data_IF_497017325741
#
_entry.id   IF_497017325741
#
_cell.length_a   1.000
_cell.length_b   1.000
_cell.length_c   1.000
_cell.angle_alpha   90.00
_cell.angle_beta   90.00
_cell.angle_gamma   90.00
#
_symmetry.space_group_name_H-M   'P 1'
#
loop_
_entity.id
_entity.type
_entity.pdbx_description
1 polymer ?
#
# COMPACT_ATOMS: atom_id res chain seq x y z
N UNK A 1 6.74 10.45 11.95
CA UNK A 1 7.59 10.95 11.03
C UNK A 1 9.21 11.09 11.36
N UNK A 2 9.80 11.14 10.39
CA UNK A 2 11.27 11.01 10.81
C UNK A 2 12.12 12.13 9.54
N UNK A 3 13.00 12.83 10.62
CA UNK A 3 13.64 13.91 10.23
C UNK A 3 13.08 15.01 9.21
N UNK A 4 11.90 15.25 9.73
CA UNK A 4 10.83 16.05 9.34
C UNK A 4 9.95 15.77 7.81
N UNK A 5 10.24 14.39 7.31
CA UNK A 5 9.47 13.92 6.49
C UNK A 5 8.24 12.87 7.32
N UNK A 6 7.20 13.26 6.62
CA UNK A 6 5.62 12.02 6.80
C UNK A 6 6.29 11.11 6.16
N UNK A 7 5.30 9.60 6.46
CA UNK A 7 5.60 8.91 5.63
C UNK A 7 4.08 7.74 6.62
N UNK A 8 3.11 7.38 5.55
CA UNK A 8 2.57 6.59 6.06
C UNK A 8 2.61 5.21 5.50
N UNK A 9 1.63 3.77 6.32
CA UNK A 9 1.59 3.20 5.79
C UNK A 9 0.60 2.35 6.77
N UNK A 10 -1.00 2.13 4.98
CA UNK A 10 -1.78 1.42 6.06
C UNK A 10 -2.83 0.89 4.71
N UNK A 11 -3.64 -0.91 5.55
CA UNK A 11 -4.18 -1.27 5.04
C UNK A 11 -5.78 -2.16 5.69
N UNK A 12 -6.89 -1.39 5.69
CA UNK A 12 -7.60 -1.38 6.58
C UNK A 12 -8.08 -3.39 6.67
N UNK A 13 -7.71 -3.94 5.48
CA UNK A 13 -7.83 -5.70 5.41
C UNK A 13 -6.47 -6.17 6.62
N UNK A 14 -5.56 -5.75 6.44
CA UNK A 14 -4.66 -6.26 7.78
C UNK A 14 -4.53 -6.11 8.88
N UNK A 15 -4.87 -5.05 9.36
CA UNK A 15 -5.99 -4.45 10.26
C UNK A 15 -6.60 -5.33 10.81
N UNK A 16 -7.78 -5.57 10.16
CA UNK A 16 -8.84 -6.94 10.33
C UNK A 16 -8.61 -7.74 10.31
N UNK A 17 -7.93 -8.45 9.67
CA UNK A 17 -6.73 -9.78 9.35
C UNK A 17 -5.65 -9.61 10.92
N UNK A 18 -5.56 -8.55 11.37
CA UNK A 18 -4.52 -8.52 12.39
C UNK A 18 -5.31 -8.91 13.79
N UNK A 19 -6.37 -8.60 13.82
CA UNK A 19 -7.48 -8.48 15.04
C UNK A 19 -8.01 -9.73 15.27
N UNK A 20 -7.60 -10.58 14.08
CA UNK A 20 -8.50 -11.82 14.84
C UNK A 20 -7.35 -12.99 15.16
N UNK A 21 -5.97 -12.32 15.27
CA UNK A 21 -5.26 -13.31 15.79
C UNK A 21 -4.99 -13.11 17.52
N UNK A 22 -4.75 -14.13 18.21
CA UNK A 22 -5.28 -13.84 19.66
C UNK A 22 -4.20 -13.05 20.38
N UNK A 23 -2.87 -12.89 20.08
CA UNK A 23 -1.54 -12.31 20.74
C UNK A 23 -1.74 -10.86 20.26
N UNK A 24 -2.59 -10.36 19.11
CA UNK A 24 -2.55 -8.91 18.98
C UNK A 24 -3.36 -8.60 19.65
N UNK A 25 -2.64 -7.40 20.16
CA UNK A 25 -3.30 -6.01 20.86
C UNK A 25 -4.86 -5.87 20.19
N UNK A 26 -5.77 -5.84 21.17
CA UNK A 26 -7.13 -5.60 20.71
C UNK A 26 -7.07 -4.37 20.73
N UNK A 27 -7.76 -3.61 19.26
CA UNK A 27 -8.16 -2.09 19.01
C UNK A 27 -9.33 -1.97 19.96
N UNK A 28 -9.31 -0.96 20.77
CA UNK A 28 -10.42 -0.09 21.51
C UNK A 28 -11.31 0.95 20.08
N UNK A 29 -12.62 1.45 20.69
CA UNK A 29 -13.10 1.58 19.82
C UNK A 29 -12.82 3.26 19.30
N UNK A 30 -11.76 4.36 20.13
CA UNK A 30 -11.25 5.17 19.22
C UNK A 30 -10.14 4.67 18.20
N UNK A 31 -9.57 3.30 18.39
CA UNK A 31 -8.38 3.43 17.18
C UNK A 31 -9.25 2.88 16.41
N UNK A 32 -10.51 2.60 16.22
CA UNK A 32 -11.09 1.79 14.96
C UNK A 32 -12.07 3.43 14.42
N UNK A 33 -12.68 4.63 15.25
CA UNK A 33 -12.80 5.64 14.69
C UNK A 33 -11.72 6.34 14.60
N UNK A 34 -10.69 5.82 14.66
CA UNK A 34 -9.34 6.93 13.77
C UNK A 34 -9.08 6.39 12.71
N UNK A 35 -9.12 5.05 12.12
CA UNK A 35 -9.16 4.11 10.91
C UNK A 35 -10.04 4.49 10.26
N UNK A 36 -11.34 4.76 10.41
CA UNK A 36 -12.63 5.23 9.75
C UNK A 36 -12.47 6.60 9.55
N UNK A 37 -11.55 7.39 10.28
CA UNK A 37 -12.18 9.20 9.69
C UNK A 37 -10.79 8.87 9.07
N UNK A 38 -9.90 7.99 8.85
CA UNK A 38 -8.55 8.18 7.92
C UNK A 38 -9.04 7.39 6.74
N UNK A 39 -10.21 6.69 6.71
CA UNK A 39 -10.75 6.08 5.06
C UNK A 39 -11.62 7.05 4.54
N UNK A 40 -12.68 7.44 5.42
CA UNK A 40 -13.19 8.96 5.16
C UNK A 40 -12.60 10.03 4.36
N UNK A 41 -12.12 10.97 4.81
CA UNK A 41 -10.43 11.44 4.67
C UNK A 41 -10.02 10.91 3.13
N UNK A 42 -9.57 9.87 3.51
CA UNK A 42 -9.03 8.98 2.38
C UNK A 42 -9.58 9.30 1.24
N UNK A 43 -11.11 8.61 0.74
CA UNK A 43 -11.99 8.90 -0.07
C UNK A 43 -12.76 10.15 -0.17
N UNK A 44 -12.60 11.18 0.38
CA UNK A 44 -13.21 12.69 0.41
C UNK A 44 -11.72 13.59 -0.40
N UNK A 45 -10.85 13.40 -0.29
CA UNK A 45 -9.28 13.92 -1.16
C UNK A 45 -9.03 12.97 -2.10
N UNK A 46 -9.89 11.59 -2.83
CA UNK A 46 -9.21 11.01 -3.58
C UNK A 46 -9.46 11.15 -5.06
N UNK A 47 -8.35 11.29 -5.77
CA UNK A 47 -8.66 11.40 -7.02
C UNK A 47 -8.87 9.96 -7.83
N UNK A 48 -9.84 10.19 -8.53
CA UNK A 48 -10.24 8.94 -9.97
C UNK A 48 -9.54 9.08 -10.92
N UNK A 49 -9.00 8.09 -11.27
CA UNK A 49 -8.17 7.87 -12.72
C UNK A 49 -8.92 6.47 -13.42
N UNK A 50 -9.03 6.57 -14.52
CA UNK A 50 -9.61 5.44 -15.33
C UNK A 50 -8.27 5.19 -15.98
N UNK A 51 -7.63 3.80 -16.10
CA UNK A 51 -6.69 3.74 -16.89
C UNK A 51 -7.29 2.84 -18.36
N UNK A 52 -6.64 3.74 -19.34
CA UNK A 52 -6.76 3.31 -20.94
C UNK A 52 -5.33 2.10 -21.46
N UNK A 53 -5.30 1.32 -22.49
CA UNK A 53 -4.15 0.53 -22.75
C UNK A 53 -2.97 1.17 -23.04
N UNK A 54 -1.93 1.17 -22.12
CA UNK A 54 -0.69 1.99 -22.31
C UNK A 54 0.00 3.16 -21.29
N UNK A 55 -1.63 3.18 -20.48
CA UNK A 55 -1.37 4.11 -18.92
C UNK A 55 -0.45 3.79 -18.18
N UNK A 56 0.32 4.76 -17.59
CA UNK A 56 1.07 4.45 -16.63
C UNK A 56 0.60 5.40 -15.46
N UNK A 57 0.64 4.77 -14.54
CA UNK A 57 0.48 5.42 -12.77
C UNK A 57 1.97 5.27 -12.00
N UNK A 58 2.72 6.65 -11.40
CA UNK A 58 3.69 6.46 -10.52
C UNK A 58 3.23 7.45 -9.15
N UNK A 59 3.32 6.15 -8.35
CA UNK A 59 2.75 6.96 -6.92
C UNK A 59 3.87 6.68 -5.91
N UNK A 60 4.09 7.91 -5.21
CA UNK A 60 4.69 7.75 -3.86
C UNK A 60 4.33 6.50 -2.79
N UNK A 61 4.78 5.38 -2.76
CA UNK A 61 3.69 4.60 -1.97
C UNK A 61 3.74 5.10 -0.38
N UNK A 62 4.60 5.77 -0.06
CA UNK A 62 4.70 6.44 1.74
C UNK A 62 4.08 7.15 1.73
N UNK A 63 3.75 7.96 0.81
CA UNK A 63 2.83 9.43 0.74
C UNK A 63 1.23 9.23 0.48
N UNK A 64 1.33 8.46 -0.46
CA UNK A 64 -0.01 8.17 -1.16
C UNK A 64 -1.02 6.79 -1.03
N UNK A 65 -2.22 6.83 -0.55
CA UNK A 65 -2.89 5.83 -0.61
C UNK A 65 -3.25 5.33 -2.01
N UNK A 66 -3.47 4.18 -2.61
CA UNK A 66 -4.05 4.03 -3.91
C UNK A 66 -5.06 3.00 -3.62
N UNK A 67 -6.22 2.42 -4.35
CA UNK A 67 -7.05 1.56 -4.29
C UNK A 67 -7.48 1.44 -5.96
N UNK A 68 -8.80 0.17 -5.68
CA UNK A 68 -9.30 0.36 -7.26
C UNK A 68 -10.53 -0.24 -6.38
N UNK A 69 -11.41 0.20 -7.71
CA UNK A 69 -12.75 -0.18 -7.34
C UNK A 69 -13.21 -1.64 -7.36
N UNK A 70 -14.86 -1.95 -7.32
CA UNK A 70 -15.23 -3.69 -7.39
C UNK A 70 -15.06 -3.27 -9.10
N UNK A 71 -14.75 -4.37 -9.80
CA UNK A 71 -14.74 -4.82 -11.28
C UNK A 71 -15.14 -6.01 -11.89
N UNK A 72 -15.74 -6.25 -12.54
CA UNK A 72 -16.06 -7.82 -13.32
C UNK A 72 -15.83 -7.46 -14.71
N UNK A 73 -14.68 -8.82 -14.68
CA UNK A 73 -14.59 -9.09 -16.18
C UNK A 73 -15.65 -9.80 -17.21
N UNK A 74 -15.58 -9.45 -18.43
CA UNK A 74 -16.07 -9.53 -19.40
C UNK A 74 -15.94 -10.52 -20.25
N UNK A 75 -16.25 -12.24 -19.81
CA UNK A 75 -15.71 -13.61 -19.71
C UNK A 75 -16.12 -13.90 -21.23
N UNK A 76 -17.36 -13.55 -21.41
CA UNK A 76 -18.13 -13.93 -22.80
C UNK A 76 -17.70 -13.20 -24.19
N UNK A 77 -16.91 -11.91 -23.79
CA UNK A 77 -16.37 -10.90 -25.05
C UNK A 77 -14.64 -11.13 -24.80
N UNK A 78 -14.27 -12.02 -23.46
CA UNK A 78 -12.65 -12.60 -23.50
C UNK A 78 -12.10 -11.52 -23.74
N UNK A 79 -12.95 -10.28 -22.67
CA UNK A 79 -11.89 -8.78 -22.31
C UNK A 79 -11.76 -9.18 -20.48
N UNK A 80 -10.54 -8.91 -20.42
CA UNK A 80 -9.67 -9.08 -18.87
C UNK A 80 -9.18 -7.95 -18.34
N UNK A 81 -9.07 -7.14 -17.41
CA UNK A 81 -8.47 -6.12 -17.03
C UNK A 81 -6.93 -6.71 -16.61
N UNK A 82 -5.87 -6.42 -17.42
CA UNK A 82 -4.70 -6.72 -17.11
C UNK A 82 -3.75 -5.22 -16.87
N UNK A 83 -3.19 -5.13 -15.44
CA UNK A 83 -2.01 -4.42 -15.09
C UNK A 83 -1.21 -4.90 -14.35
N UNK A 84 0.49 -4.71 -14.98
CA UNK A 84 1.09 -4.88 -14.49
C UNK A 84 2.03 -3.51 -13.27
N UNK A 85 2.85 -4.05 -12.15
CA UNK A 85 2.64 -3.72 -11.25
C UNK A 85 4.55 -4.00 -11.21
N UNK A 86 5.17 -2.71 -10.75
CA UNK A 86 6.67 -2.64 -10.32
C UNK A 86 6.83 -2.11 -8.92
N UNK A 87 7.73 -2.09 -8.40
CA UNK A 87 8.16 -1.43 -7.00
C UNK A 87 9.69 -0.90 -7.59
N UNK A 88 9.37 0.34 -7.17
CA UNK A 88 10.71 1.07 -7.68
C UNK A 88 11.42 1.81 -6.62
N UNK A 89 12.79 1.68 -6.46
CA UNK A 89 13.59 2.42 -5.44
C UNK A 89 14.76 3.37 -5.99
N UNK A 90 14.24 4.98 -5.53
CA UNK A 90 15.53 5.30 -5.80
C UNK A 90 16.52 5.84 -4.80
N UNK A 91 17.55 6.30 -5.69
CA UNK A 91 18.82 6.70 -4.52
C UNK A 91 18.73 7.90 -4.05
N UNK A 92 17.79 8.91 -4.18
CA UNK A 92 16.76 10.41 -4.10
C UNK A 92 15.76 10.01 -2.82
N UNK A 93 15.95 8.83 -2.19
CA UNK A 93 14.61 8.38 -1.75
C UNK A 93 14.70 8.80 0.03
N UNK A 94 13.14 9.44 0.22
CA UNK A 94 13.18 9.67 1.97
C UNK A 94 13.59 8.92 2.90
N UNK A 95 13.71 9.39 4.16
CA UNK A 95 13.78 8.11 5.06
C UNK A 95 12.74 7.88 5.88
N UNK A 96 12.07 6.57 6.32
CA UNK A 96 11.54 5.83 6.66
C UNK A 96 11.23 5.84 8.01
N UNK A 97 10.44 5.87 9.14
CA UNK A 97 10.26 5.29 10.36
C UNK A 97 11.03 4.14 10.68
N UNK A 98 11.84 3.82 11.21
CA UNK A 98 12.61 3.03 11.97
C UNK A 98 11.66 1.60 12.25
N UNK A 99 10.33 1.55 12.54
CA UNK A 99 9.35 0.31 12.49
C UNK A 99 8.87 0.05 11.36
N UNK A 100 9.10 0.46 10.64
CA UNK A 100 9.00 0.11 8.68
C UNK A 100 9.71 -0.90 8.56
N UNK A 101 10.89 -0.76 9.31
CA UNK A 101 12.10 -1.87 8.73
C UNK A 101 11.45 -3.57 8.45
N UNK A 102 10.54 -3.34 8.97
CA UNK A 102 10.05 -5.32 9.29
C UNK A 102 9.49 -5.23 7.92
N UNK A 103 8.54 -4.53 6.98
CA UNK A 103 8.39 -4.51 5.32
C UNK A 103 9.17 -4.32 4.61
N UNK A 104 10.01 -3.13 4.84
CA UNK A 104 11.23 -2.02 3.35
C UNK A 104 12.35 -2.48 3.92
N UNK A 105 12.44 -3.24 5.00
CA UNK A 105 14.12 -3.31 5.05
C UNK A 105 14.66 -1.57 5.52
N UNK A 106 15.85 -1.54 4.67
CA UNK A 106 16.21 -0.19 5.27
C UNK A 106 15.74 0.78 5.02
N UNK A 107 15.49 1.94 6.09
CA UNK A 107 14.66 2.97 6.14
C UNK A 107 15.38 4.14 6.20
N UNK A 108 16.43 4.22 5.71
CA UNK A 108 17.62 5.37 5.63
C UNK A 108 17.21 5.73 4.57
N UNK A 109 17.69 7.32 4.21
CA UNK A 109 17.57 8.32 3.51
C UNK A 109 18.73 8.08 1.84
N UNK A 110 18.05 8.01 0.96
CA UNK A 110 18.87 7.63 -0.53
C UNK A 110 18.93 5.54 -0.03
N UNK A 111 19.17 5.45 1.05
CA UNK A 111 18.90 3.53 1.07
C UNK A 111 18.23 3.07 -0.42
N UNK A 112 18.67 2.35 -1.35
CA UNK A 112 18.46 1.02 -1.75
C UNK A 112 17.25 0.01 -1.39
N UNK A 113 15.93 0.41 -1.72
CA UNK A 113 15.27 -0.40 -1.04
C UNK A 113 14.49 -1.27 -1.65
N UNK A 114 13.95 -2.59 -1.15
CA UNK A 114 12.74 -3.59 -2.31
C UNK A 114 11.69 -3.12 -1.66
N UNK A 115 10.47 -3.44 -2.48
CA UNK A 115 9.18 -3.90 -2.77
C UNK A 115 9.17 -5.14 -1.38
N UNK A 116 8.01 -5.10 -0.81
CA UNK A 116 7.61 -6.13 0.55
C UNK A 116 8.12 -7.21 0.41
N UNK A 117 9.10 -7.40 1.07
CA UNK A 117 9.89 -8.83 1.33
C UNK A 117 9.12 -9.94 1.51
N UNK A 118 9.09 -10.99 0.54
CA UNK A 118 8.18 -12.10 1.38
C UNK A 118 9.13 -13.29 2.55
N UNK A 119 9.30 -13.89 3.75
CA UNK A 119 10.05 -14.74 4.60
C UNK A 119 10.49 -15.84 3.46
N UNK A 120 9.96 -16.42 2.62
CA UNK A 120 10.29 -17.32 1.44
C UNK A 120 11.57 -16.84 0.66
N UNK A 121 11.94 -15.54 0.80
CA UNK A 121 12.50 -15.26 -0.44
C UNK A 121 11.86 -15.16 -1.94
N UNK A 122 10.56 -15.59 -2.12
CA UNK A 122 10.09 -15.03 -3.50
C UNK A 122 9.49 -13.91 -3.38
N UNK A 123 9.66 -13.14 -4.49
CA UNK A 123 8.69 -12.21 -4.80
C UNK A 123 7.67 -12.77 -5.27
N UNK A 124 6.50 -12.55 -5.13
CA UNK A 124 4.98 -13.01 -5.97
C UNK A 124 5.03 -12.28 -6.77
N UNK A 125 4.65 -13.08 -7.86
CA UNK A 125 4.78 -12.49 -9.47
C UNK A 125 3.25 -11.86 -9.48
N UNK A 126 2.13 -11.78 -8.14
CA UNK A 126 0.86 -11.38 -8.21
C UNK A 126 0.64 -10.89 -6.62
N UNK A 127 0.35 -9.63 -6.59
CA UNK A 127 -0.28 -8.85 -5.79
C UNK A 127 -1.05 -8.41 -7.02
N UNK A 128 -2.24 -8.19 -7.45
CA UNK A 128 -3.41 -7.79 -7.99
C UNK A 128 -3.47 -7.29 -6.87
N UNK A 129 -3.62 -5.75 -6.74
CA UNK A 129 -5.00 -4.40 -6.77
C UNK A 129 -4.97 -4.79 -7.91
#
# INVERSE_FOLDING_TARGET
MRGGHFATHYSRTFVEAAQKLPHVRTLSDQHWEALDLLAELAQEHCLEMEFAPGDMQFINNHVVYHARDAFEDDIAAGQRRLLYRVWLSMENSRPLPASFSVLFGDTDAGAMRGGIRQPSGQSFPRQIV
#
